data_IF_095789068698
#
_entry.id   IF_095789068698
#
_cell.length_a   1.000
_cell.length_b   1.000
_cell.length_c   1.000
_cell.angle_alpha   90.00
_cell.angle_beta   90.00
_cell.angle_gamma   90.00
#
_symmetry.space_group_name_H-M   'P 1'
#
loop_
_entity.id
_entity.type
_entity.pdbx_description
1 polymer ?
#
# COMPACT_ATOMS: atom_id res chain seq x y z
N UNK A 1 7.68 16.35 -21.61
CA UNK A 1 7.21 15.66 -20.04
C UNK A 1 7.98 14.77 -19.82
N UNK A 2 8.47 14.77 -18.83
CA UNK A 2 8.88 13.49 -17.56
C UNK A 2 7.78 12.34 -17.80
N UNK A 3 8.75 10.56 -18.38
CA UNK A 3 8.54 9.53 -18.15
C UNK A 3 8.64 9.27 -17.08
N UNK A 4 7.44 8.16 -16.11
CA UNK A 4 7.55 7.86 -14.82
C UNK A 4 7.37 6.48 -15.17
N UNK A 5 8.10 5.04 -13.84
CA UNK A 5 7.96 4.54 -14.04
C UNK A 5 6.82 3.80 -12.77
N UNK A 6 6.43 3.38 -12.71
CA UNK A 6 5.10 2.75 -11.62
C UNK A 6 5.47 1.12 -10.97
N UNK A 7 5.34 0.99 -9.46
CA UNK A 7 5.64 -0.07 -8.71
C UNK A 7 4.24 0.23 -7.53
N UNK A 8 3.81 -0.90 -7.79
CA UNK A 8 2.57 -0.90 -6.92
C UNK A 8 2.61 -2.49 -6.06
N UNK A 9 2.48 -2.28 -4.56
CA UNK A 9 2.75 -2.78 -3.64
C UNK A 9 1.58 -3.19 -2.53
N UNK A 10 1.47 -4.37 -2.70
CA UNK A 10 -0.19 -4.78 -2.16
C UNK A 10 0.56 -5.38 -0.01
N UNK A 11 0.09 -4.60 0.44
CA UNK A 11 -0.14 -5.33 1.45
C UNK A 11 -1.56 -5.28 2.48
N UNK A 12 -1.53 -6.96 2.11
CA UNK A 12 -2.90 -7.75 2.95
C UNK A 12 -3.55 -7.39 4.01
N UNK A 13 -4.75 -7.25 4.01
CA UNK A 13 -4.63 -7.37 5.45
C UNK A 13 -4.91 -8.37 6.93
N UNK A 14 -4.18 -7.86 7.79
CA UNK A 14 -4.26 -9.18 8.77
C UNK A 14 -5.44 -9.86 8.74
N UNK A 15 -5.11 -11.10 9.34
CA UNK A 15 -5.90 -11.77 9.63
C UNK A 15 -6.60 -11.13 10.87
N UNK A 16 -8.38 -11.06 11.60
CA UNK A 16 -8.44 -10.99 12.42
C UNK A 16 -8.07 -12.30 13.90
N UNK A 17 -7.27 -11.84 14.21
CA UNK A 17 -6.74 -13.31 15.30
C UNK A 17 -6.79 -12.55 16.74
N UNK A 18 -6.68 -13.03 17.66
CA UNK A 18 -7.03 -12.80 19.18
C UNK A 18 -5.41 -11.63 19.35
N UNK A 19 -4.63 -11.01 18.85
CA UNK A 19 -3.64 -10.33 18.54
C UNK A 19 -3.69 -9.29 17.81
N UNK A 20 -3.97 -9.26 16.98
CA UNK A 20 -4.35 -8.44 15.57
C UNK A 20 -4.52 -7.25 16.00
N UNK A 21 -3.77 -5.87 16.69
CA UNK A 21 -4.68 -4.81 16.80
C UNK A 21 -5.09 -3.97 15.34
N UNK A 22 -6.28 -2.68 15.67
CA UNK A 22 -6.40 -1.65 14.86
C UNK A 22 -5.16 -1.02 14.62
N UNK A 23 -5.08 -0.89 13.04
CA UNK A 23 -3.86 -0.10 12.86
C UNK A 23 -2.69 -1.19 12.27
N UNK A 24 -2.44 -2.24 12.77
CA UNK A 24 -1.34 -2.86 12.59
C UNK A 24 -0.74 -3.16 10.91
N UNK A 25 -2.03 -3.02 9.90
CA UNK A 25 -1.47 -3.37 8.95
C UNK A 25 -1.18 -1.97 8.23
N UNK A 26 -1.61 -0.46 8.73
CA UNK A 26 -1.14 0.48 8.37
C UNK A 26 -0.04 0.34 8.80
N UNK A 27 0.87 0.68 10.02
CA UNK A 27 2.25 0.08 10.42
C UNK A 27 3.35 -0.41 9.46
N UNK A 28 2.95 -1.24 8.74
CA UNK A 28 4.01 -2.14 7.68
C UNK A 28 3.35 -1.48 6.40
N UNK A 29 2.33 -0.63 6.16
CA UNK A 29 2.44 0.31 5.26
C UNK A 29 3.60 1.03 5.29
N UNK A 30 3.30 1.92 6.55
CA UNK A 30 5.11 2.86 7.12
C UNK A 30 6.34 1.99 6.33
N UNK A 31 6.30 0.83 7.07
CA UNK A 31 7.70 0.22 7.00
C UNK A 31 7.71 0.03 5.50
N UNK A 32 7.00 -0.16 4.79
CA UNK A 32 7.31 -0.81 3.46
C UNK A 32 7.23 0.92 2.45
N UNK A 33 6.80 1.93 2.73
CA UNK A 33 7.36 2.95 2.32
C UNK A 33 8.53 3.37 2.93
N UNK A 34 9.26 3.05 3.64
CA UNK A 34 10.53 3.61 4.26
C UNK A 34 11.47 2.65 3.75
N UNK A 35 11.43 1.12 3.29
CA UNK A 35 11.75 0.21 2.77
C UNK A 35 12.21 0.78 1.03
N UNK A 36 10.99 0.91 0.71
CA UNK A 36 10.72 1.27 -1.10
C UNK A 36 11.66 3.16 -0.92
N UNK A 37 11.93 4.05 -0.15
CA UNK A 37 12.18 4.85 -0.37
C UNK A 37 13.95 4.75 0.02
N UNK A 38 14.34 4.20 0.05
CA UNK A 38 15.79 3.83 0.42
C UNK A 38 16.12 3.05 -0.88
N UNK A 39 15.21 2.25 -1.60
CA UNK A 39 15.34 2.16 -3.14
C UNK A 39 15.43 3.03 -4.17
N UNK A 40 15.37 4.11 -4.22
CA UNK A 40 15.06 5.23 -4.57
C UNK A 40 13.58 5.59 -5.15
N UNK A 41 12.59 4.68 -4.79
CA UNK A 41 11.14 5.07 -5.45
C UNK A 41 10.69 6.07 -4.52
N UNK A 42 9.83 7.28 -4.85
CA UNK A 42 8.83 8.30 -4.43
C UNK A 42 7.27 7.68 -4.18
N UNK A 43 7.15 8.12 -2.62
CA UNK A 43 5.51 7.39 -2.58
C UNK A 43 4.87 8.54 -4.00
N UNK A 44 3.53 7.99 -4.34
CA UNK A 44 2.91 8.51 -4.96
C UNK A 44 1.41 8.75 -4.37
N UNK A 45 1.25 7.02 -4.09
CA UNK A 45 -0.53 7.00 -3.12
C UNK A 45 -0.24 6.23 -2.44
N UNK A 46 -1.41 6.14 -1.35
CA UNK A 46 -1.76 4.66 -0.85
C UNK A 46 -3.27 4.94 -1.54
N UNK A 47 -3.96 3.73 -1.77
CA UNK A 47 -5.31 3.18 -1.62
C UNK A 47 -5.62 2.11 -1.00
N UNK A 48 -7.03 2.11 -0.99
CA UNK A 48 -7.58 1.22 0.15
C UNK A 48 -8.73 0.57 -1.03
N UNK A 49 -8.58 -0.84 -1.99
CA UNK A 49 -9.19 -0.90 -2.76
C UNK A 49 -10.44 -1.52 -2.45
N UNK A 50 -11.45 -1.23 -3.22
CA UNK A 50 -13.21 -1.25 -2.49
C UNK A 50 -13.44 -2.95 -3.01
N UNK A 51 -13.98 -3.83 -1.94
CA UNK A 51 -14.86 -5.00 -1.94
C UNK A 51 -15.93 -5.00 -3.11
N UNK A 52 -15.75 -5.19 -4.40
CA UNK A 52 -17.02 -4.86 -5.44
C UNK A 52 -18.15 -6.15 -4.62
N UNK A 53 -17.49 -7.14 -4.31
CA UNK A 53 -18.37 -8.51 -4.00
C UNK A 53 -19.02 -7.99 -2.85
N UNK A 54 -18.47 -7.23 -1.47
CA UNK A 54 -18.82 -7.58 -0.39
C UNK A 54 -19.24 -5.86 0.14
N UNK A 55 -19.08 -5.22 -0.70
CA UNK A 55 -19.72 -3.71 -0.34
C UNK A 55 -18.32 -2.94 -0.12
N UNK A 56 -18.98 -1.61 0.82
CA UNK A 56 -18.37 -0.71 1.68
C UNK A 56 -17.76 -0.96 2.94
N UNK A 57 -18.36 -2.31 3.44
CA UNK A 57 -17.99 -3.31 4.56
C UNK A 57 -16.21 -3.26 4.90
N UNK A 58 -16.17 -3.00 3.91
CA UNK A 58 -14.41 -4.20 4.32
C UNK A 58 -13.73 -3.72 3.51
N UNK A 59 -12.10 -3.09 3.64
CA UNK A 59 -11.17 -3.05 3.04
C UNK A 59 -10.74 -4.32 2.52
N UNK A 60 -9.99 -4.57 1.22
CA UNK A 60 -9.21 -6.00 1.12
C UNK A 60 -7.93 -5.60 1.64
N UNK A 61 -6.92 -4.66 1.10
CA UNK A 61 -5.94 -4.84 1.39
C UNK A 61 -5.47 -2.94 1.32
N UNK A 62 -4.18 -2.76 1.63
CA UNK A 62 -3.64 -1.47 1.11
C UNK A 62 -3.49 -1.58 -0.40
N UNK A 63 -2.85 -0.55 -0.75
CA UNK A 63 -1.74 -0.88 -2.04
C UNK A 63 -1.68 0.65 -2.22
N UNK A 64 0.15 0.50 -2.06
CA UNK A 64 0.83 1.58 -2.26
C UNK A 64 1.18 1.80 -3.31
N UNK A 65 1.15 3.49 -4.33
CA UNK A 65 1.57 2.91 -5.45
C UNK A 65 3.02 4.34 -5.06
N UNK A 66 3.90 3.44 -6.12
CA UNK A 66 5.28 4.48 -5.97
C UNK A 66 5.32 5.15 -7.17
N UNK A 67 6.02 6.08 -7.46
CA UNK A 67 6.88 6.34 -8.81
C UNK A 67 8.26 6.91 -9.09
N UNK A 68 8.78 6.72 -9.81
CA UNK A 68 10.22 7.04 -10.02
C UNK A 68 10.52 7.40 -11.38
N UNK A 69 11.27 8.74 -12.07
CA UNK A 69 11.45 9.21 -13.31
C UNK A 69 12.19 8.07 -14.27
N UNK A 70 11.25 7.70 -15.40
CA UNK A 70 11.66 7.27 -15.91
C UNK A 70 13.12 7.47 -17.06
N UNK A 71 14.58 7.18 -17.45
CA UNK A 71 15.44 7.35 -18.06
C UNK A 71 15.04 7.20 -19.63
#
# INVERSE_FOLDING_TARGET
MKKYEYKFVEIPKKENGLKTKAGDTFEECKETILMEAEKGWRLKQVVVPFNEKTGIYSAMNYQIIFEREAQ
#
